data_IF_457723474568
#
_entry.id   IF_457723474568
#
_cell.length_a   1.000
_cell.length_b   1.000
_cell.length_c   1.000
_cell.angle_alpha   90.00
_cell.angle_beta   90.00
_cell.angle_gamma   90.00
#
_symmetry.space_group_name_H-M   'P 1'
#
loop_
_entity.id
_entity.type
_entity.pdbx_description
1 polymer ?
#
# COMPACT_ATOMS: atom_id res chain seq x y z
N UNK A 1 10.85 -88.21 -3.32
CA UNK A 1 11.30 -88.28 -2.03
C UNK A 1 11.19 -86.56 -1.51
N UNK A 2 10.18 -86.29 -0.69
CA UNK A 2 9.77 -84.91 0.27
C UNK A 2 10.58 -84.72 1.08
N UNK A 3 11.04 -83.60 1.50
CA UNK A 3 12.07 -83.21 2.64
C UNK A 3 11.05 -81.44 3.07
N UNK A 4 10.36 -82.46 3.87
CA UNK A 4 9.79 -80.88 4.86
C UNK A 4 10.68 -79.78 5.48
N UNK A 5 10.76 -78.73 5.62
CA UNK A 5 11.45 -78.09 6.11
C UNK A 5 10.42 -77.25 6.77
N UNK A 6 10.72 -77.38 8.47
CA UNK A 6 9.65 -76.65 9.33
C UNK A 6 10.09 -75.56 9.57
N UNK A 7 8.98 -74.36 9.52
CA UNK A 7 9.52 -73.16 9.92
C UNK A 7 9.03 -72.94 11.63
N UNK A 8 9.17 -72.63 12.07
CA UNK A 8 9.46 -71.91 13.76
C UNK A 8 8.39 -71.05 13.25
N UNK A 9 7.24 -70.42 13.80
CA UNK A 9 6.88 -69.33 14.30
C UNK A 9 6.92 -68.99 15.36
N UNK A 10 7.81 -67.66 16.12
CA UNK A 10 8.19 -67.23 16.95
C UNK A 10 7.00 -65.96 17.23
N UNK A 11 5.70 -66.35 18.13
CA UNK A 11 5.08 -65.31 18.28
C UNK A 11 5.58 -64.51 19.67
N UNK A 12 5.83 -63.28 18.63
CA UNK A 12 5.76 -62.05 19.74
C UNK A 12 4.90 -61.46 19.99
N UNK A 13 4.52 -61.43 21.45
CA UNK A 13 3.04 -60.98 22.49
C UNK A 13 3.82 -59.53 22.54
N UNK A 14 2.78 -58.97 21.75
CA UNK A 14 3.17 -57.03 21.89
C UNK A 14 1.74 -56.74 22.71
N UNK A 15 2.51 -56.37 23.82
CA UNK A 15 1.09 -56.12 25.23
C UNK A 15 0.99 -54.70 24.39
N UNK A 16 -0.03 -53.82 24.30
CA UNK A 16 -0.34 -53.02 23.82
C UNK A 16 -0.44 -52.41 25.58
N UNK A 17 -0.23 -51.18 26.18
CA UNK A 17 -0.28 -50.57 27.19
C UNK A 17 -1.34 -50.07 26.82
N UNK A 18 -2.68 -49.89 26.68
CA UNK A 18 -3.64 -48.79 27.58
C UNK A 18 -3.41 -47.74 27.56
N UNK A 19 -2.66 -46.45 27.12
CA UNK A 19 -2.85 -45.26 27.01
C UNK A 19 -4.24 -44.34 27.59
N UNK A 20 -3.81 -43.66 29.15
CA UNK A 20 -4.72 -43.16 29.51
C UNK A 20 -5.27 -41.65 28.85
N UNK A 21 -6.45 -42.10 28.89
CA UNK A 21 -7.17 -41.04 28.00
C UNK A 21 -6.70 -39.80 28.48
N UNK A 22 -6.52 -38.58 27.70
CA UNK A 22 -6.20 -37.30 28.38
C UNK A 22 -7.54 -36.89 28.81
N UNK A 23 -8.16 -35.67 29.71
CA UNK A 23 -9.13 -35.44 30.61
C UNK A 23 -9.33 -34.62 29.31
N UNK A 24 -10.59 -34.49 29.11
CA UNK A 24 -11.17 -33.56 28.04
C UNK A 24 -11.92 -32.16 28.95
N UNK A 25 -11.28 -31.52 28.41
CA UNK A 25 -11.46 -29.74 28.60
C UNK A 25 -12.78 -29.69 29.07
N UNK A 26 -12.85 -29.55 30.01
CA UNK A 26 -14.56 -29.28 30.17
C UNK A 26 -14.99 -27.63 29.31
N UNK A 27 -15.64 -27.39 28.39
CA UNK A 27 -15.98 -26.38 27.75
C UNK A 27 -17.17 -25.47 28.91
N UNK A 28 -16.97 -24.04 29.00
CA UNK A 28 -17.41 -23.54 29.72
C UNK A 28 -18.34 -23.30 28.96
N UNK A 29 -19.91 -23.08 29.50
CA UNK A 29 -21.13 -22.56 29.00
C UNK A 29 -20.64 -21.35 28.20
N UNK A 30 -20.89 -21.21 27.09
CA UNK A 30 -20.69 -19.47 26.72
C UNK A 30 -22.18 -19.19 26.39
N UNK A 31 -22.19 -17.59 26.07
CA UNK A 31 -23.28 -17.17 26.12
C UNK A 31 -24.28 -17.33 24.77
N UNK A 32 -25.79 -17.72 25.21
CA UNK A 32 -26.57 -18.15 23.76
C UNK A 32 -26.25 -16.94 23.12
N UNK A 33 -26.17 -18.19 21.36
CA UNK A 33 -26.24 -17.20 20.25
C UNK A 33 -27.63 -17.63 19.41
N UNK A 34 -28.03 -17.11 19.15
CA UNK A 34 -29.39 -17.04 18.26
C UNK A 34 -28.76 -16.46 16.60
N UNK A 35 -29.28 -17.18 15.72
CA UNK A 35 -28.77 -17.06 14.41
C UNK A 35 -30.31 -17.61 13.73
N UNK A 36 -30.65 -16.17 12.86
CA UNK A 36 -32.00 -16.73 12.13
C UNK A 36 -31.49 -16.29 10.88
N UNK A 37 -31.50 -17.03 10.28
CA UNK A 37 -30.64 -16.71 7.97
C UNK A 37 -32.16 -16.13 7.75
N UNK A 38 -33.27 -15.85 8.17
CA UNK A 38 -34.06 -15.21 7.03
C UNK A 38 -34.44 -13.44 7.72
N UNK A 39 -33.85 -13.36 8.70
CA UNK A 39 -34.13 -11.94 9.85
C UNK A 39 -33.26 -10.95 8.79
N UNK A 40 -33.36 -9.89 8.56
CA UNK A 40 -32.29 -8.75 7.98
C UNK A 40 -31.52 -9.23 7.28
N UNK A 41 -32.20 -9.81 5.74
CA UNK A 41 -31.12 -9.95 4.58
C UNK A 41 -31.14 -9.09 3.61
N UNK A 42 -29.68 -9.30 3.59
CA UNK A 42 -29.47 -8.18 2.70
C UNK A 42 -27.93 -8.74 1.57
N UNK A 43 -27.60 -8.03 0.72
CA UNK A 43 -26.40 -7.83 -0.06
C UNK A 43 -25.24 -7.96 0.71
N UNK A 44 -23.94 -8.55 1.41
CA UNK A 44 -22.92 -8.03 1.34
C UNK A 44 -22.17 -7.61 0.12
N UNK A 45 -21.49 -6.23 0.03
CA UNK A 45 -20.73 -5.73 -1.33
C UNK A 45 -19.35 -6.75 -1.21
N UNK A 46 -18.97 -7.82 -2.10
CA UNK A 46 -17.70 -8.30 -1.84
C UNK A 46 -16.59 -7.31 -1.45
N UNK A 47 -16.62 -5.94 -2.04
CA UNK A 47 -15.98 -4.83 -1.73
C UNK A 47 -15.21 -4.75 -0.50
N UNK A 48 -16.06 -4.79 0.47
CA UNK A 48 -15.29 -5.03 1.49
C UNK A 48 -14.16 -5.41 1.90
N UNK A 49 -14.28 -6.71 1.03
CA UNK A 49 -13.05 -7.30 1.49
C UNK A 49 -11.42 -7.31 0.87
N UNK A 50 -11.38 -5.64 0.27
CA UNK A 50 -10.35 -5.02 -0.14
C UNK A 50 -8.76 -4.74 0.49
N UNK A 51 -7.65 -4.63 -0.63
CA UNK A 51 -6.57 -4.63 0.06
C UNK A 51 -5.78 -2.97 -0.82
N UNK A 52 -4.81 -2.59 -0.37
CA UNK A 52 -3.91 -1.84 -0.59
C UNK A 52 -2.80 -2.68 -0.82
N UNK A 53 -2.40 -2.24 -2.39
CA UNK A 53 -1.00 -2.41 -3.04
C UNK A 53 -0.95 -4.20 -2.49
N UNK A 54 -2.03 -4.86 -2.89
CA UNK A 54 -1.68 -6.46 -2.85
C UNK A 54 -0.94 -6.92 -3.62
N UNK A 55 0.47 -7.75 -3.41
CA UNK A 55 1.04 -8.67 -4.20
C UNK A 55 -0.31 -9.45 -4.83
N UNK A 56 0.29 -9.81 -6.67
CA UNK A 56 -0.05 -11.00 -6.98
C UNK A 56 -0.88 -12.74 -6.69
N UNK A 57 0.30 -12.73 -5.77
CA UNK A 57 0.61 -13.81 -5.19
C UNK A 57 -0.72 -13.94 -3.76
N UNK A 58 -0.84 -13.12 -3.31
CA UNK A 58 -1.94 -12.88 -2.25
C UNK A 58 -3.67 -12.56 -2.67
N UNK A 59 -3.24 -11.22 -3.31
CA UNK A 59 -4.69 -11.34 -4.30
C UNK A 59 -5.28 -12.58 -4.93
N UNK A 60 -4.41 -13.33 -5.32
CA UNK A 60 -4.75 -14.63 -6.25
C UNK A 60 -5.18 -15.76 -5.18
N UNK A 61 -4.91 -15.79 -4.01
CA UNK A 61 -5.07 -16.77 -2.00
C UNK A 61 -6.63 -16.45 -2.04
N UNK A 62 -6.46 -14.90 -1.78
CA UNK A 62 -7.54 -14.41 -1.07
C UNK A 62 -8.83 -14.13 -2.55
N UNK A 63 -8.52 -14.38 -3.49
CA UNK A 63 -9.88 -14.44 -4.26
C UNK A 63 -10.07 -12.23 -4.25
N UNK A 64 -8.85 -11.66 -4.63
CA UNK A 64 -9.41 -10.34 -3.19
C UNK A 64 -10.30 -9.22 -4.75
N UNK A 65 -11.53 -9.20 -3.72
CA UNK A 65 -12.44 -8.20 -5.74
C UNK A 65 -11.66 -6.84 -5.47
N UNK A 66 -10.87 -5.92 -4.87
CA UNK A 66 -10.68 -4.83 -4.90
C UNK A 66 -8.89 -4.62 -4.41
N UNK A 67 -8.48 -4.05 -5.07
CA UNK A 67 -7.18 -3.57 -4.50
C UNK A 67 -6.83 -2.44 -5.15
N UNK A 68 -6.28 -1.54 -4.17
CA UNK A 68 -6.61 -0.26 -4.11
C UNK A 68 -4.75 0.41 -4.62
N UNK A 69 -4.77 1.03 -5.36
CA UNK A 69 -3.76 1.93 -6.06
C UNK A 69 -4.17 3.38 -5.38
N UNK A 70 -3.58 3.74 -3.76
CA UNK A 70 -3.24 5.09 -3.29
C UNK A 70 -2.39 4.82 -2.26
N UNK A 71 -2.71 5.85 -1.41
CA UNK A 71 -1.92 6.12 -0.51
C UNK A 71 -1.18 7.73 -0.62
N UNK A 72 0.06 8.23 0.21
CA UNK A 72 0.58 9.82 0.07
C UNK A 72 0.72 9.68 -1.39
N UNK A 73 2.16 9.32 -1.92
CA UNK A 73 2.48 9.08 -3.39
C UNK A 73 1.92 9.43 -4.04
N UNK A 74 0.76 8.78 -3.84
CA UNK A 74 -0.16 8.29 -5.14
C UNK A 74 -0.70 9.81 -6.10
N UNK A 75 -0.89 11.09 -4.75
CA UNK A 75 -1.82 12.41 -4.32
C UNK A 75 -0.68 12.94 -5.64
N UNK A 76 0.59 12.69 -4.93
CA UNK A 76 1.94 13.15 -6.19
C UNK A 76 1.98 12.83 -7.28
N UNK A 77 1.42 11.66 -7.85
CA UNK A 77 1.62 10.77 -9.11
C UNK A 77 1.37 11.64 -10.18
N UNK A 78 2.78 11.92 -11.35
CA UNK A 78 2.57 12.22 -13.01
C UNK A 78 2.46 10.95 -13.69
N UNK A 79 1.32 10.50 -13.93
CA UNK A 79 1.13 9.48 -14.95
C UNK A 79 2.02 9.55 -16.15
N UNK A 80 2.37 10.79 -16.64
CA UNK A 80 2.94 11.22 -18.12
C UNK A 80 4.25 10.66 -17.71
N UNK A 81 4.68 10.56 -17.11
CA UNK A 81 6.24 10.61 -16.95
C UNK A 81 6.64 9.22 -16.03
N UNK A 82 5.33 8.78 -14.86
CA UNK A 82 5.84 7.73 -13.91
C UNK A 82 6.74 8.04 -12.97
N UNK A 83 6.22 9.13 -12.54
CA UNK A 83 6.83 9.30 -11.44
C UNK A 83 6.33 10.11 -9.64
N UNK A 84 6.55 10.03 -8.52
CA UNK A 84 5.74 10.53 -7.74
C UNK A 84 6.80 11.28 -6.68
N UNK A 85 6.18 12.43 -5.71
CA UNK A 85 6.85 13.40 -5.28
C UNK A 85 6.42 12.19 -3.33
N UNK A 86 7.86 11.92 -2.63
CA UNK A 86 7.46 11.41 -1.43
C UNK A 86 6.83 11.85 -0.32
N UNK A 87 7.13 13.41 -0.47
CA UNK A 87 6.41 14.42 0.20
C UNK A 87 7.06 14.13 1.45
N UNK A 88 6.58 14.45 2.55
CA UNK A 88 7.40 14.57 3.88
C UNK A 88 7.39 13.20 4.63
N UNK A 89 7.43 11.83 3.37
CA UNK A 89 7.34 10.65 4.49
C UNK A 89 8.73 10.24 3.92
N UNK A 90 9.76 11.03 2.66
CA UNK A 90 11.32 10.94 2.15
C UNK A 90 11.52 11.93 1.95
N UNK A 91 11.77 13.20 2.42
CA UNK A 91 12.76 13.94 2.37
C UNK A 91 12.35 14.80 1.03
N UNK A 92 10.95 14.81 0.32
CA UNK A 92 10.44 15.78 -0.77
C UNK A 92 10.68 15.36 -1.97
N UNK A 93 11.28 14.43 -1.99
CA UNK A 93 12.34 13.31 -3.44
C UNK A 93 11.02 13.37 -4.62
N UNK A 94 11.16 13.58 -5.62
CA UNK A 94 10.52 12.69 -6.97
C UNK A 94 11.62 11.78 -6.86
N UNK A 95 10.36 10.35 -7.07
CA UNK A 95 11.17 9.17 -7.21
C UNK A 95 10.60 8.29 -8.53
N UNK A 96 11.24 8.01 -9.54
CA UNK A 96 10.70 7.37 -10.97
C UNK A 96 10.04 6.05 -10.37
N UNK A 97 8.78 5.49 -11.27
CA UNK A 97 8.49 4.09 -10.97
C UNK A 97 9.83 3.28 -11.19
N UNK A 98 10.70 3.45 -12.11
CA UNK A 98 11.23 2.41 -12.36
C UNK A 98 12.79 2.43 -11.56
N UNK A 99 12.53 3.06 -10.57
CA UNK A 99 13.57 3.12 -9.05
C UNK A 99 13.30 2.05 -8.41
N UNK A 100 13.53 0.71 -8.74
CA UNK A 100 13.40 -0.23 -7.19
C UNK A 100 14.57 -0.82 -7.09
N UNK A 101 14.68 -2.31 -6.00
CA UNK A 101 15.63 -2.35 -5.86
C UNK A 101 15.45 -3.75 -6.78
N UNK A 102 16.79 -4.53 -6.81
CA UNK A 102 18.12 -3.85 -6.56
C UNK A 102 19.01 -2.73 -6.98
N UNK A 103 18.49 -2.47 -8.10
CA UNK A 103 19.83 -1.55 -8.73
C UNK A 103 19.22 -0.04 -8.39
N UNK A 104 17.95 0.19 -8.26
CA UNK A 104 18.34 1.40 -7.40
C UNK A 104 18.19 2.46 -9.19
N UNK A 105 18.27 1.87 -10.31
CA UNK A 105 18.32 2.91 -11.25
C UNK A 105 16.82 2.46 -12.28
N UNK A 106 17.25 3.39 -13.07
CA UNK A 106 16.11 3.47 -14.40
C UNK A 106 16.74 3.68 -15.96
N UNK A 107 18.21 3.14 -16.06
CA UNK A 107 19.06 2.79 -16.90
C UNK A 107 18.00 2.08 -18.20
N UNK A 108 17.37 1.28 -17.63
CA UNK A 108 16.12 0.66 -19.00
C UNK A 108 14.72 1.85 -19.32
N UNK A 109 15.25 3.38 -19.12
CA UNK A 109 14.19 3.72 -19.36
C UNK A 109 12.51 4.09 -18.33
N UNK A 110 12.02 5.02 -18.46
CA UNK A 110 10.64 5.37 -17.31
C UNK A 110 9.76 3.89 -17.67
N UNK A 111 9.45 3.55 -16.49
CA UNK A 111 8.14 2.37 -15.64
C UNK A 111 6.99 3.34 -15.66
N UNK A 112 6.12 2.79 -16.02
CA UNK A 112 4.51 3.18 -15.35
C UNK A 112 3.80 2.59 -14.55
N UNK A 113 4.14 2.46 -12.99
CA UNK A 113 3.30 2.41 -12.17
C UNK A 113 2.01 1.25 -12.36
N UNK A 114 1.09 2.82 -12.44
CA UNK A 114 -0.05 2.27 -12.50
C UNK A 114 -0.53 1.44 -13.52
N UNK A 115 0.18 1.16 -14.64
CA UNK A 115 -0.13 0.50 -16.17
C UNK A 115 0.34 -1.00 -15.37
N UNK A 116 1.43 -1.17 -14.40
CA UNK A 116 1.80 -2.29 -14.02
C UNK A 116 0.36 -3.08 -13.11
N UNK A 117 -0.03 -1.69 -12.28
CA UNK A 117 -1.00 -2.57 -11.47
C UNK A 117 -2.01 -2.45 -11.58
N UNK A 118 -2.65 -1.78 -12.78
CA UNK A 118 -3.93 -2.64 -13.42
C UNK A 118 -3.73 -3.85 -13.80
N UNK A 119 -2.94 -3.91 -14.93
CA UNK A 119 -2.50 -5.30 -15.82
C UNK A 119 -2.34 -6.53 -14.09
N UNK A 120 -1.73 -6.21 -13.36
CA UNK A 120 -1.71 -7.03 -12.30
C UNK A 120 -2.95 -7.71 -11.48
N UNK A 121 -3.85 -6.43 -11.38
CA UNK A 121 -5.16 -7.03 -11.16
C UNK A 121 -6.24 -7.45 -12.01
N UNK A 122 -5.97 -7.33 -13.43
CA UNK A 122 -6.89 -7.99 -14.41
C UNK A 122 -6.35 -9.23 -14.39
N UNK A 123 -5.37 -9.98 -13.82
CA UNK A 123 -4.68 -11.04 -14.08
C UNK A 123 -5.26 -12.04 -12.73
N UNK A 124 -5.80 -11.34 -11.66
CA UNK A 124 -5.99 -11.71 -10.50
C UNK A 124 -7.47 -12.12 -10.44
N UNK A 125 -7.64 -11.08 -11.53
CA UNK A 125 -9.64 -11.27 -11.31
C UNK A 125 -10.28 -9.98 -10.09
N UNK A 126 -9.41 -9.07 -9.76
CA UNK A 126 -9.65 -7.88 -8.87
C UNK A 126 -9.66 -6.90 -9.94
N UNK A 127 -10.62 -5.93 -9.27
CA UNK A 127 -10.80 -4.54 -9.41
C UNK A 127 -9.36 -3.70 -9.09
N UNK A 128 -9.39 -2.50 -9.71
CA UNK A 128 -8.33 -1.58 -9.34
C UNK A 128 -9.49 -0.53 -8.70
N UNK A 129 -9.11 0.23 -7.81
CA UNK A 129 -9.27 1.55 -7.15
C UNK A 129 -8.00 2.32 -7.30
N UNK A 130 -8.68 3.23 -7.99
CA UNK A 130 -7.49 4.04 -8.93
C UNK A 130 -7.51 5.49 -8.02
N UNK A 131 -6.70 6.04 -7.14
CA UNK A 131 -6.55 7.22 -7.08
C UNK A 131 -5.81 8.28 -7.60
N UNK A 132 -6.82 9.53 -8.08
CA UNK A 132 -6.49 10.37 -9.09
C UNK A 132 -5.81 12.01 -8.24
N UNK A 133 -4.96 12.46 -8.63
CA UNK A 133 -4.48 13.54 -7.61
C UNK A 133 -5.25 14.57 -7.59
N UNK A 134 -5.30 15.31 -6.18
CA UNK A 134 -6.55 16.13 -5.92
C UNK A 134 -5.73 17.65 -5.54
N UNK A 135 -4.24 17.10 -4.72
CA UNK A 135 -3.76 18.14 -4.38
C UNK A 135 -2.73 19.53 -5.44
N UNK A 136 -3.30 19.37 -6.55
CA UNK A 136 -2.77 20.42 -7.65
C UNK A 136 -1.46 20.30 -8.14
N UNK A 137 -0.75 19.43 -7.39
CA UNK A 137 1.00 19.56 -7.62
C UNK A 137 1.47 18.04 -7.93
N UNK A 138 2.25 17.42 -9.03
CA UNK A 138 2.19 16.27 -9.08
C UNK A 138 3.58 16.32 -9.35
N UNK A 139 4.59 15.07 -9.42
CA UNK A 139 6.36 15.25 -9.49
C UNK A 139 6.36 16.08 -10.91
N UNK A 140 7.01 17.30 -11.06
CA UNK A 140 7.87 17.51 -12.59
C UNK A 140 8.89 17.12 -13.20
N UNK A 141 9.58 15.53 -12.67
CA UNK A 141 10.40 15.27 -13.38
C UNK A 141 10.44 13.90 -12.46
N UNK A 142 11.44 12.92 -12.87
CA UNK A 142 11.43 11.28 -12.83
C UNK A 142 13.06 11.30 -13.29
N UNK A 143 14.12 11.57 -12.26
CA UNK A 143 15.38 11.53 -12.70
C UNK A 143 15.85 10.14 -12.44
N UNK A 144 16.63 9.71 -13.57
CA UNK A 144 16.78 7.79 -13.68
C UNK A 144 17.65 7.71 -12.34
N UNK A 145 18.84 8.38 -11.97
CA UNK A 145 19.82 8.03 -10.87
C UNK A 145 19.66 9.58 -9.91
N UNK A 146 20.11 9.59 -8.63
CA UNK A 146 20.48 10.80 -8.26
C UNK A 146 21.54 11.35 -8.87
N UNK A 147 21.85 12.46 -8.16
CA UNK A 147 21.20 13.34 -7.34
C UNK A 147 19.38 13.54 -7.46
N UNK A 148 18.37 12.81 -6.95
CA UNK A 148 16.48 13.44 -7.37
C UNK A 148 16.89 14.67 -7.04
N UNK A 149 15.16 15.42 -7.92
CA UNK A 149 14.69 16.34 -7.49
C UNK A 149 13.84 16.24 -6.14
N UNK A 150 14.49 17.57 -5.34
CA UNK A 150 13.46 17.46 -4.25
C UNK A 150 13.25 18.94 -3.29
N UNK A 151 12.23 19.24 -3.14
CA UNK A 151 11.63 20.41 -2.76
C UNK A 151 11.96 21.51 -1.62
N UNK A 152 13.06 20.97 -0.39
CA UNK A 152 13.91 21.40 0.13
C UNK A 152 15.59 21.00 0.18
N UNK A 153 16.11 21.49 -0.98
CA UNK A 153 17.63 21.34 -1.37
C UNK A 153 18.20 22.21 -0.04
N UNK A 154 20.08 21.61 0.00
CA UNK A 154 20.46 22.52 0.86
C UNK A 154 21.67 23.18 0.49
N UNK A 155 21.58 23.78 -0.62
CA UNK A 155 21.66 24.47 -1.65
C UNK A 155 20.99 26.19 -1.80
N UNK A 156 20.09 25.48 -1.60
CA UNK A 156 18.68 26.63 -0.70
C UNK A 156 18.60 26.92 0.69
N UNK A 157 18.42 26.00 1.60
CA UNK A 157 18.55 25.96 2.55
C UNK A 157 19.06 24.98 3.49
N UNK A 158 20.04 25.66 4.10
CA UNK A 158 21.50 25.10 4.28
C UNK A 158 21.14 24.37 5.87
N UNK A 159 20.40 24.82 6.65
CA UNK A 159 19.88 24.84 8.21
C UNK A 159 18.50 23.79 8.66
N UNK A 160 18.61 22.43 7.99
CA UNK A 160 17.44 22.06 8.11
C UNK A 160 17.83 21.30 9.41
N UNK A 161 16.79 20.09 9.73
CA UNK A 161 17.08 19.60 10.95
C UNK A 161 17.67 17.98 10.24
N UNK A 162 17.40 17.32 9.25
CA UNK A 162 18.16 16.38 8.48
C UNK A 162 18.20 16.56 7.34
N UNK A 163 18.81 15.29 6.88
CA UNK A 163 18.79 15.40 4.96
C UNK A 163 18.77 13.99 4.64
N UNK A 164 18.38 13.70 3.45
CA UNK A 164 18.49 12.19 3.35
C UNK A 164 19.96 11.65 3.38
N UNK A 165 20.04 10.79 3.55
CA UNK A 165 21.65 9.68 3.70
C UNK A 165 22.38 9.63 2.57
N UNK A 166 21.34 9.16 1.52
CA UNK A 166 21.54 9.02 -0.17
C UNK A 166 21.92 9.88 -0.64
N UNK A 167 20.61 11.11 -0.59
CA UNK A 167 20.79 12.71 -1.26
C UNK A 167 20.99 13.53 -0.23
N UNK A 168 22.57 14.26 -0.04
CA UNK A 168 23.00 14.45 0.90
C UNK A 168 22.12 16.28 0.80
N UNK A 169 21.73 16.54 -0.37
CA UNK A 169 21.41 17.96 -1.06
C UNK A 169 19.75 17.50 -0.38
N UNK A 170 18.92 16.60 -0.46
CA UNK A 170 17.66 17.00 -0.25
C UNK A 170 17.18 16.98 1.60
N UNK A 171 16.50 17.64 1.74
CA UNK A 171 15.93 18.16 3.18
C UNK A 171 15.00 17.67 3.71
N UNK A 172 14.55 17.85 5.19
CA UNK A 172 13.47 17.21 5.64
C UNK A 172 12.25 18.55 5.59
N UNK A 173 12.87 19.67 5.37
CA UNK A 173 11.72 20.84 5.25
C UNK A 173 10.89 21.43 6.99
N UNK A 174 12.32 21.15 7.84
CA UNK A 174 12.16 21.76 9.13
C UNK A 174 13.11 22.20 9.25
N UNK A 175 13.37 23.82 9.89
CA UNK A 175 14.13 24.62 10.45
C UNK A 175 14.89 23.92 12.04
N UNK A 176 16.26 23.99 12.07
CA UNK A 176 17.14 23.43 13.16
C UNK A 176 16.76 24.57 14.17
N UNK A 177 15.93 25.31 14.32
CA UNK A 177 15.47 25.99 15.38
C UNK A 177 13.58 26.00 15.23
N UNK A 178 13.02 24.96 14.76
CA UNK A 178 11.67 24.55 14.98
C UNK A 178 11.04 25.39 13.97
N UNK A 179 10.00 24.85 13.59
CA UNK A 179 9.44 25.41 12.56
C UNK A 179 9.50 24.89 10.93
N UNK A 180 8.91 25.46 9.84
CA UNK A 180 8.97 24.69 8.71
C UNK A 180 9.59 25.75 7.43
N UNK A 181 10.79 24.76 6.88
CA UNK A 181 11.11 25.89 6.04
C UNK A 181 10.23 26.34 4.90
N UNK A 182 9.87 27.73 4.67
CA UNK A 182 9.44 27.72 3.23
C UNK A 182 9.04 27.23 2.40
N UNK A 183 8.00 26.58 2.05
CA UNK A 183 7.20 26.19 0.42
C UNK A 183 7.56 26.72 -0.47
N UNK A 184 8.43 25.96 -2.11
CA UNK A 184 7.98 26.53 -3.09
C UNK A 184 7.57 25.16 -3.98
N UNK A 185 6.65 25.32 -4.38
CA UNK A 185 6.00 23.72 -4.78
C UNK A 185 6.81 23.60 -6.54
N UNK A 186 6.96 24.64 -6.83
CA UNK A 186 7.67 24.72 -8.53
C UNK A 186 9.06 24.04 -8.41
N UNK A 187 9.77 23.88 -7.09
CA UNK A 187 10.96 23.08 -6.98
C UNK A 187 11.41 21.69 -7.43
N UNK A 188 10.06 21.05 -6.85
CA UNK A 188 9.79 19.63 -7.45
C UNK A 188 8.54 19.38 -8.31
N UNK A 189 7.44 20.07 -8.23
CA UNK A 189 6.39 19.79 -8.72
C UNK A 189 5.92 20.69 -9.58
N UNK A 190 5.41 19.97 -10.37
CA UNK A 190 3.91 21.10 -11.62
C UNK A 190 2.94 21.18 -10.98
N UNK A 191 2.63 21.85 -11.56
CA UNK A 191 0.84 22.15 -11.33
C UNK A 191 0.17 22.12 -12.24
N UNK A 192 -1.11 20.69 -11.92
CA UNK A 192 -1.67 20.22 -12.62
C UNK A 192 -3.68 20.88 -12.55
N UNK A 193 -4.35 20.45 -13.07
CA UNK A 193 -5.68 20.85 -12.77
C UNK A 193 -6.52 19.38 -13.58
N UNK A 194 -8.02 19.54 -13.11
CA UNK A 194 -8.77 18.92 -13.61
C UNK A 194 -8.74 17.61 -15.04
N UNK A 195 -8.07 18.43 -16.20
CA UNK A 195 -7.71 18.04 -17.24
C UNK A 195 -6.68 17.22 -17.40
N UNK A 196 -5.71 17.33 -16.67
CA UNK A 196 -4.80 16.35 -16.14
C UNK A 196 -5.06 15.35 -16.07
N UNK A 197 -6.22 15.08 -14.79
CA UNK A 197 -7.16 13.65 -14.70
C UNK A 197 -7.51 13.26 -15.42
N UNK A 198 -8.54 13.92 -16.26
CA UNK A 198 -9.29 13.92 -17.79
C UNK A 198 -8.70 13.06 -18.57
N UNK A 199 -7.62 13.72 -18.91
CA UNK A 199 -6.39 13.07 -19.94
C UNK A 199 -6.01 11.52 -19.45
N UNK A 200 -5.81 11.21 -18.16
CA UNK A 200 -5.51 10.10 -17.45
C UNK A 200 -6.65 8.70 -17.61
N UNK A 201 -7.35 9.43 -17.09
CA UNK A 201 -8.87 8.81 -17.14
C UNK A 201 -9.08 8.05 -18.81
N UNK A 202 -8.98 9.31 -19.87
CA UNK A 202 -9.02 8.43 -21.12
C UNK A 202 -8.18 7.65 -21.81
N UNK A 203 -6.89 7.61 -20.95
CA UNK A 203 -5.75 7.13 -21.15
C UNK A 203 -5.99 5.59 -20.66
N UNK A 204 -6.58 5.18 -19.55
CA UNK A 204 -6.78 4.13 -18.74
C UNK A 204 -8.13 3.34 -19.48
N UNK A 205 -9.03 4.39 -19.73
CA UNK A 205 -10.02 3.46 -21.06
C UNK A 205 -9.29 3.23 -22.46
N UNK A 206 -8.56 3.83 -23.08
CA UNK A 206 -7.63 3.59 -24.12
C UNK A 206 -7.09 2.53 -24.16
N UNK A 207 -6.49 1.73 -22.54
CA UNK A 207 -5.26 0.81 -22.51
C UNK A 207 -5.95 -0.35 -22.18
N UNK A 208 -7.69 0.09 -21.41
CA UNK A 208 -8.06 -1.01 -20.59
C UNK A 208 -9.43 -1.55 -20.71
N UNK A 209 -10.03 -0.30 -21.72
CA UNK A 209 -11.47 -0.57 -21.82
C UNK A 209 -12.37 0.51 -21.08
N UNK A 210 -13.50 0.14 -21.34
CA UNK A 210 -14.50 1.60 -20.54
C UNK A 210 -14.73 0.28 -18.79
N UNK A 211 -14.99 1.21 -18.20
CA UNK A 211 -16.08 0.56 -16.87
C UNK A 211 -16.89 -0.62 -17.21
N UNK A 212 -17.34 -0.55 -18.10
CA UNK A 212 -18.47 -1.88 -18.90
C UNK A 212 -17.86 -2.73 -19.52
N UNK A 213 -16.63 -2.47 -19.44
CA UNK A 213 -15.98 -4.00 -20.74
C UNK A 213 -14.85 -4.27 -19.44
N UNK A 214 -14.71 -4.11 -18.72
CA UNK A 214 -13.66 -4.59 -17.31
C UNK A 214 -13.05 -3.88 -17.33
N UNK A 215 -12.68 -2.09 -17.47
CA UNK A 215 -11.68 -1.73 -17.01
C UNK A 215 -11.57 -0.33 -16.07
N UNK A 216 -10.74 0.15 -15.62
CA UNK A 216 -10.41 0.73 -14.46
C UNK A 216 -12.32 1.52 -14.33
N UNK A 217 -13.08 1.38 -13.15
CA UNK A 217 -14.28 1.46 -12.36
C UNK A 217 -14.70 2.43 -10.96
N UNK A 218 -13.23 2.61 -11.09
CA UNK A 218 -13.32 3.00 -9.72
C UNK A 218 -12.33 3.69 -9.26
N UNK A 219 -12.46 5.29 -9.35
CA UNK A 219 -11.32 6.25 -8.80
C UNK A 219 -11.61 7.36 -7.45
N UNK A 220 -10.74 7.15 -6.87
CA UNK A 220 -10.95 8.25 -5.39
C UNK A 220 -9.82 9.30 -5.68
N UNK A 221 -10.69 10.46 -5.08
CA UNK A 221 -10.16 11.81 -5.33
C UNK A 221 -9.14 12.45 -4.50
N UNK A 222 -7.79 12.22 -4.75
CA UNK A 222 -6.80 12.94 -3.57
C UNK A 222 -6.36 11.47 -2.27
N UNK A 223 -5.24 11.67 -1.84
CA UNK A 223 -5.29 11.02 -0.07
C UNK A 223 -5.32 11.47 1.00
N UNK A 224 -6.26 11.71 1.80
CA UNK A 224 -6.24 12.84 2.95
C UNK A 224 -6.05 14.14 2.74
N UNK A 225 -6.91 15.11 2.29
CA UNK A 225 -7.19 15.73 1.70
C UNK A 225 -6.74 16.91 3.23
N UNK A 226 -7.19 17.02 4.31
CA UNK A 226 -6.97 17.86 5.53
C UNK A 226 -5.92 17.19 6.00
N UNK A 227 -4.62 16.46 6.06
CA UNK A 227 -3.36 15.92 6.41
C UNK A 227 -2.22 16.78 5.43
N UNK A 228 -2.97 16.92 3.65
CA UNK A 228 -1.73 18.44 2.59
C UNK A 228 -1.12 19.09 3.49
N UNK A 229 -1.83 19.95 3.80
CA UNK A 229 -1.50 21.00 5.19
C UNK A 229 0.18 20.69 6.17
N UNK A 230 0.12 19.54 6.58
CA UNK A 230 0.68 19.44 7.96
C UNK A 230 2.07 18.47 7.61
N UNK A 231 3.14 19.17 7.64
CA UNK A 231 4.21 18.58 7.56
C UNK A 231 3.93 17.82 8.90
N UNK A 232 4.31 16.73 9.27
CA UNK A 232 3.79 15.48 9.96
C UNK A 232 5.18 16.07 11.11
N UNK A 233 5.02 16.75 11.84
CA UNK A 233 5.74 16.53 13.72
C UNK A 233 5.37 15.05 13.72
N UNK A 234 6.11 14.35 14.34
CA UNK A 234 6.28 13.39 15.30
C UNK A 234 5.73 13.24 16.50
N UNK A 235 4.70 13.55 16.68
CA UNK A 235 4.31 13.39 17.82
C UNK A 235 3.22 12.43 17.96
N UNK A 236 3.23 11.28 18.75
CA UNK A 236 1.87 10.56 18.88
C UNK A 236 1.16 10.91 19.32
N UNK A 237 -0.37 10.60 19.10
CA UNK A 237 -1.42 10.69 19.72
C UNK A 237 -1.43 10.37 21.19
N UNK A 238 -0.95 11.59 22.04
CA UNK A 238 -0.78 11.84 23.51
C UNK A 238 -1.93 12.32 23.86
N UNK A 239 -3.11 11.40 23.97
CA UNK A 239 -4.21 11.41 24.53
C UNK A 239 -4.25 12.85 25.33
N UNK A 240 -4.31 14.52 25.59
CA UNK A 240 -4.47 15.15 26.60
C UNK A 240 -5.67 14.40 27.14
N UNK A 241 -5.23 13.97 28.60
CA UNK A 241 -6.66 13.53 29.29
C UNK A 241 -6.82 15.15 29.86
N UNK A 242 -7.94 15.53 29.44
CA UNK A 242 -8.99 17.16 30.18
C UNK A 242 -9.09 16.40 31.64
N UNK A 243 -8.73 16.91 32.39
CA UNK A 243 -9.71 16.84 33.82
C UNK A 243 -10.35 18.23 33.92
N UNK A 244 -11.73 17.39 33.30
CA UNK A 244 -12.62 18.67 33.69
C UNK A 244 -13.18 18.21 34.71
N UNK A 245 -14.02 18.85 36.12
CA UNK A 245 -14.91 18.62 36.75
C UNK A 245 -15.24 18.32 38.01
N UNK A 246 -14.89 19.28 38.80
CA UNK A 246 -15.57 19.80 40.27
C UNK A 246 -16.23 18.52 40.99
N UNK A 247 -15.80 18.41 42.10
CA UNK A 247 -16.34 18.98 43.37
C UNK A 247 -15.61 19.46 44.57
#
# INVERSE_FOLDING_TARGET
MRRARTLLAIVATIAVGALPAAPALAVSPGPTLSVNGSADQHAISPDIYGMNLASAGLAKQLNLPVDRWGGNTTDTYNWKIGSSNTGNDYYFENIPDCFDAPTYTCDDGPKYGYRAFVRKDESVGADTLMTVPMMGWVAKDGKANHPFTCGYSRSVFENQKSFDPYDKDCGNGEEVGGGLVPSQPSRDRMQINASFDGEWVKKLQSLYGSAADGGVRLYELGNEPALTRRPRHTTSCGRSRGTTGRR
#
